data_IF_330758258667
#
_entry.id   IF_330758258667
#
_cell.length_a   1.000
_cell.length_b   1.000
_cell.length_c   1.000
_cell.angle_alpha   90.00
_cell.angle_beta   90.00
_cell.angle_gamma   90.00
#
_symmetry.space_group_name_H-M   'P 1'
#
loop_
_entity.id
_entity.type
_entity.pdbx_description
1 polymer ?
#
# COMPACT_ATOMS: atom_id res chain seq x y z
N UNK A 1 11.49 9.52 -3.12
CA UNK A 1 10.09 9.81 -2.36
C UNK A 1 8.52 9.91 -3.22
N UNK A 2 7.68 8.95 -3.17
CA UNK A 2 6.71 8.72 -4.45
C UNK A 2 5.55 8.83 -3.33
N UNK A 3 5.09 9.90 -3.72
CA UNK A 3 3.79 10.15 -3.04
C UNK A 3 1.85 9.79 -4.13
N UNK A 4 2.57 9.27 -4.91
CA UNK A 4 1.65 8.43 -5.72
C UNK A 4 1.06 7.27 -5.48
N UNK A 5 1.09 6.67 -4.25
CA UNK A 5 0.79 5.62 -3.67
C UNK A 5 -0.47 5.42 -3.98
N UNK A 6 -1.70 6.60 -3.02
CA UNK A 6 -2.64 6.06 -3.65
C UNK A 6 -3.40 5.79 -5.76
N UNK A 7 -2.97 7.23 -6.24
CA UNK A 7 -3.07 6.48 -7.76
C UNK A 7 -2.29 5.27 -8.35
N UNK A 8 -1.94 4.99 -7.96
CA UNK A 8 -0.82 3.83 -8.36
C UNK A 8 -1.80 2.58 -7.81
N UNK A 9 -2.36 2.51 -6.40
CA UNK A 9 -3.53 1.50 -5.98
C UNK A 9 -4.55 1.51 -6.65
N UNK A 10 -5.34 2.64 -6.98
CA UNK A 10 -6.59 3.18 -7.77
C UNK A 10 -6.12 2.27 -9.20
N UNK A 11 -5.43 2.48 -9.98
CA UNK A 11 -4.92 1.76 -10.99
C UNK A 11 -4.84 0.52 -10.90
N UNK A 12 -4.36 -0.22 -10.06
CA UNK A 12 -3.76 -1.49 -9.70
C UNK A 12 -5.43 -2.01 -9.58
N UNK A 13 -5.83 -1.91 -8.41
CA UNK A 13 -7.70 -1.82 -8.65
C UNK A 13 -8.13 -2.14 -9.62
N UNK A 14 -8.28 -1.45 -10.69
CA UNK A 14 -8.38 -1.81 -12.51
C UNK A 14 -7.90 -2.73 -12.72
N UNK A 15 -6.57 -2.72 -12.81
CA UNK A 15 -5.85 -3.89 -13.25
C UNK A 15 -6.42 -5.61 -12.36
N UNK A 16 -7.17 -5.55 -10.66
CA UNK A 16 -7.48 -6.36 -10.45
C UNK A 16 -8.55 -6.41 -10.64
N UNK A 17 -9.81 -5.86 -10.87
CA UNK A 17 -11.05 -5.79 -11.11
C UNK A 17 -11.34 -6.63 -12.38
N UNK A 18 -10.55 -5.87 -13.46
CA UNK A 18 -9.84 -6.92 -14.93
C UNK A 18 -9.76 -7.97 -14.89
N UNK A 19 -8.61 -8.23 -14.60
CA UNK A 19 -8.35 -9.91 -13.84
C UNK A 19 -9.61 -10.63 -13.36
N UNK A 20 -10.10 -10.04 -12.86
CA UNK A 20 -11.27 -11.07 -12.00
C UNK A 20 -12.72 -10.71 -12.73
N UNK A 21 -12.99 -10.27 -13.81
CA UNK A 21 -13.94 -9.80 -14.68
C UNK A 21 -13.94 -10.79 -15.81
N UNK A 22 -12.68 -10.54 -16.39
CA UNK A 22 -12.57 -10.91 -17.86
C UNK A 22 -11.71 -12.42 -17.85
N UNK A 23 -11.49 -12.65 -16.96
CA UNK A 23 -10.67 -14.21 -17.01
C UNK A 23 -11.79 -14.99 -16.01
N UNK A 24 -12.53 -16.54 -16.43
CA UNK A 24 -13.01 -16.95 -15.49
C UNK A 24 -12.28 -18.24 -14.86
N UNK A 25 -11.84 -17.61 -13.49
CA UNK A 25 -10.78 -18.62 -12.55
C UNK A 25 -11.88 -19.58 -11.96
N UNK A 26 -10.99 -20.49 -12.22
CA UNK A 26 -11.58 -22.21 -11.50
C UNK A 26 -11.23 -22.15 -10.03
N UNK A 27 -10.69 -21.26 -9.43
CA UNK A 27 -10.39 -21.21 -7.95
C UNK A 27 -9.80 -19.89 -7.86
N UNK A 28 -10.00 -19.59 -6.27
CA UNK A 28 -9.65 -18.72 -5.62
C UNK A 28 -8.40 -18.05 -5.86
N UNK A 29 -7.67 -19.28 -5.34
CA UNK A 29 -6.01 -18.96 -5.85
C UNK A 29 -5.20 -18.38 -6.52
N UNK A 30 -5.99 -19.14 -7.71
CA UNK A 30 -5.38 -18.76 -9.06
C UNK A 30 -5.99 -17.26 -9.27
N UNK A 31 -7.15 -16.80 -8.90
CA UNK A 31 -8.07 -15.34 -9.02
C UNK A 31 -7.05 -14.26 -8.02
N UNK A 32 -6.24 -14.98 -7.20
CA UNK A 32 -5.89 -14.46 -5.94
C UNK A 32 -3.90 -13.70 -7.06
N UNK A 33 -3.72 -14.91 -7.51
CA UNK A 33 -2.53 -15.07 -8.61
C UNK A 33 -2.42 -14.00 -9.30
N UNK A 34 -3.58 -14.27 -9.99
CA UNK A 34 -4.00 -13.73 -11.28
C UNK A 34 -4.36 -11.88 -11.14
N UNK A 35 -4.85 -11.80 -10.15
CA UNK A 35 -5.21 -10.00 -9.67
C UNK A 35 -4.26 -9.65 -8.87
N UNK A 36 -2.73 -10.43 -8.13
CA UNK A 36 -2.08 -9.68 -8.07
C UNK A 36 -0.97 -9.67 -9.00
N UNK A 37 -1.12 -10.38 -9.87
CA UNK A 37 -0.07 -9.86 -11.43
C UNK A 37 -1.14 -8.41 -11.84
N UNK A 38 -2.34 -8.49 -11.72
CA UNK A 38 -2.78 -7.92 -12.83
C UNK A 38 -2.54 -5.78 -11.85
N UNK A 39 -2.65 -6.04 -10.63
CA UNK A 39 -2.52 -5.04 -9.78
C UNK A 39 -1.64 -4.77 -9.75
N UNK A 40 -0.61 -5.51 -9.84
CA UNK A 40 1.01 -5.23 -9.41
C UNK A 40 1.27 -4.34 -11.31
N UNK A 41 0.84 -4.92 -12.05
CA UNK A 41 1.14 -4.37 -13.44
C UNK A 41 0.88 -2.92 -13.57
N UNK A 42 -0.42 -3.18 -13.49
CA UNK A 42 -1.67 -1.44 -13.69
C UNK A 42 -0.47 -0.50 -12.65
N UNK A 43 -0.53 -0.82 -11.09
CA UNK A 43 0.47 -0.11 -10.53
C UNK A 43 1.89 0.26 -10.83
N UNK A 44 2.48 -0.47 -11.08
CA UNK A 44 3.74 -0.42 -11.82
C UNK A 44 4.09 0.44 -13.03
N UNK A 45 2.92 0.07 -14.34
CA UNK A 45 2.70 1.24 -14.97
C UNK A 45 2.45 2.37 -14.74
N UNK A 46 1.64 2.60 -14.15
CA UNK A 46 0.86 3.54 -13.51
C UNK A 46 1.91 4.56 -12.92
N UNK A 47 3.16 3.85 -12.50
CA UNK A 47 3.94 4.55 -11.31
C UNK A 47 5.46 4.76 -12.48
N UNK A 48 4.91 3.88 -13.53
CA UNK A 48 6.08 4.32 -14.93
C UNK A 48 6.44 5.58 -15.75
N UNK A 49 5.18 6.45 -16.25
CA UNK A 49 5.19 7.63 -16.25
C UNK A 49 5.96 8.87 -15.03
N UNK A 50 5.62 8.46 -14.09
CA UNK A 50 5.97 10.02 -13.29
C UNK A 50 7.58 9.46 -13.14
N UNK A 51 8.25 8.19 -13.05
CA UNK A 51 9.49 8.00 -12.80
C UNK A 51 10.82 8.08 -14.25
N UNK A 52 9.62 8.31 -15.16
CA UNK A 52 10.66 8.43 -16.48
C UNK A 52 10.78 10.04 -16.57
N UNK A 53 9.55 10.65 -16.21
CA UNK A 53 9.67 12.52 -16.55
C UNK A 53 10.78 12.98 -14.73
N UNK A 54 10.83 12.33 -13.92
CA UNK A 54 12.01 12.02 -13.36
C UNK A 54 13.16 12.18 -13.41
N UNK A 55 13.30 10.85 -14.27
CA UNK A 55 14.69 10.24 -14.24
C UNK A 55 15.37 10.46 -15.74
N UNK A 56 14.47 10.92 -16.51
CA UNK A 56 14.86 11.60 -18.35
C UNK A 56 15.17 13.31 -17.89
N UNK A 57 13.83 13.42 -17.37
CA UNK A 57 14.01 15.52 -17.44
C UNK A 57 13.51 16.14 -16.36
N UNK A 58 14.03 15.24 -15.34
CA UNK A 58 14.47 16.17 -13.56
C UNK A 58 12.93 16.14 -13.15
N UNK A 59 12.16 16.28 -13.54
CA UNK A 59 11.13 16.60 -12.75
C UNK A 59 10.81 16.39 -11.45
N UNK A 60 10.30 17.35 -10.58
CA UNK A 60 10.13 16.72 -9.38
C UNK A 60 9.22 15.79 -8.86
N UNK A 61 9.76 14.46 -8.27
CA UNK A 61 9.07 13.20 -8.14
C UNK A 61 7.71 13.55 -7.45
N UNK A 62 7.78 14.62 -6.52
CA UNK A 62 6.53 14.62 -5.25
C UNK A 62 5.27 15.31 -6.26
N UNK A 63 5.95 16.52 -6.77
CA UNK A 63 4.48 17.02 -7.54
C UNK A 63 4.16 16.11 -8.68
N UNK A 64 4.81 15.41 -9.40
CA UNK A 64 4.67 14.82 -10.25
C UNK A 64 3.85 13.63 -10.03
N UNK A 65 3.61 12.80 -8.84
CA UNK A 65 2.98 11.90 -8.40
C UNK A 65 1.70 12.04 -7.69
N UNK A 66 1.79 13.48 -7.45
CA UNK A 66 0.80 13.71 -6.48
C UNK A 66 -0.50 14.17 -7.23
N UNK A 67 -0.04 15.18 -8.80
CA UNK A 67 -0.86 15.31 -9.58
C UNK A 67 -1.54 14.27 -10.65
N UNK A 68 -0.21 13.04 -10.75
CA UNK A 68 -0.77 11.70 -11.12
C UNK A 68 -1.94 11.04 -10.26
N UNK A 69 -2.20 11.12 -8.89
CA UNK A 69 -3.59 10.72 -8.22
C UNK A 69 -4.55 11.23 -8.43
N UNK A 70 -5.10 12.76 -8.75
CA UNK A 70 -5.60 13.27 -9.33
C UNK A 70 -6.09 12.82 -10.92
N UNK A 71 -4.95 13.09 -11.62
CA UNK A 71 -5.93 12.25 -13.14
C UNK A 71 -6.12 10.44 -12.90
N UNK A 72 -5.13 10.00 -11.64
CA UNK A 72 -5.84 8.62 -11.78
C UNK A 72 -7.16 8.58 -11.00
N UNK A 73 -7.81 9.21 -10.04
CA UNK A 73 -9.34 9.34 -9.36
C UNK A 73 -9.94 10.08 -10.87
N UNK A 74 -9.86 10.87 -11.55
CA UNK A 74 -10.71 11.32 -12.68
C UNK A 74 -10.71 10.10 -13.88
N UNK A 75 -9.38 9.67 -14.09
CA UNK A 75 -9.71 8.58 -15.26
C UNK A 75 -10.46 7.18 -14.79
N UNK A 76 -10.66 6.94 -13.20
CA UNK A 76 -10.95 5.89 -12.71
C UNK A 76 -12.82 6.37 -12.65
N UNK A 77 -13.14 7.37 -12.58
CA UNK A 77 -14.48 7.92 -12.58
C UNK A 77 -15.29 7.68 -13.66
N UNK A 78 -14.00 8.02 -14.52
CA UNK A 78 -14.05 8.32 -15.77
C UNK A 78 -14.98 6.57 -16.72
N UNK A 79 -13.99 5.95 -16.39
CA UNK A 79 -14.08 4.29 -16.41
C UNK A 79 -15.29 3.74 -15.79
N UNK A 80 -15.58 3.90 -14.67
CA UNK A 80 -16.80 3.15 -13.79
C UNK A 80 -18.04 4.23 -14.36
N UNK A 81 -18.00 5.36 -14.60
CA UNK A 81 -19.33 5.50 -15.12
C UNK A 81 -19.59 5.00 -16.81
N UNK A 82 -18.74 5.34 -17.49
CA UNK A 82 -19.30 5.07 -18.77
C UNK A 82 -18.71 3.65 -19.39
N UNK A 83 -17.92 3.07 -19.09
CA UNK A 83 -17.11 2.12 -19.75
C UNK A 83 -17.43 0.52 -18.39
N UNK A 84 -17.67 0.72 -17.86
CA UNK A 84 -17.20 -0.56 -16.72
C UNK A 84 -18.55 -0.86 -15.95
N UNK A 85 -19.84 0.29 -16.01
CA UNK A 85 -20.99 0.22 -15.28
C UNK A 85 -21.58 -0.92 -15.51
N UNK A 86 -22.34 -1.17 -14.24
CA UNK A 86 -23.41 -2.47 -14.88
C UNK A 86 -24.44 -1.65 -15.21
N UNK A 87 -25.35 -1.85 -16.70
CA UNK A 87 -26.32 -1.19 -17.42
C UNK A 87 -27.34 -1.58 -15.95
N UNK A 88 -28.16 -0.30 -15.74
CA UNK A 88 -29.20 -0.48 -15.27
C UNK A 88 -29.07 0.12 -13.70
N UNK A 89 -27.54 -0.15 -13.03
CA UNK A 89 -26.76 0.37 -12.06
C UNK A 89 -26.71 2.14 -11.63
N UNK A 90 -28.02 2.94 -10.72
CA UNK A 90 -27.56 4.15 -10.71
C UNK A 90 -25.85 4.57 -9.96
N UNK A 91 -25.60 3.05 -9.19
CA UNK A 91 -23.82 3.32 -8.67
C UNK A 91 -22.94 3.10 -9.43
N UNK A 92 -21.96 4.25 -9.47
CA UNK A 92 -20.68 3.88 -10.69
C UNK A 92 -19.70 2.62 -9.86
N UNK A 93 -20.33 1.47 -9.79
CA UNK A 93 -19.37 0.40 -9.95
C UNK A 93 -19.29 -0.68 -10.84
N UNK A 94 -18.48 -1.79 -11.15
CA UNK A 94 -18.64 -2.88 -12.03
C UNK A 94 -19.49 -4.07 -11.50
N UNK A 95 -19.86 -4.87 -12.11
CA UNK A 95 -20.26 -6.17 -11.46
C UNK A 95 -19.55 -6.77 -10.30
N UNK A 96 -20.25 -7.60 -10.09
CA UNK A 96 -19.89 -8.28 -8.86
C UNK A 96 -18.68 -9.55 -9.41
N UNK A 97 -17.84 -9.68 -8.50
CA UNK A 97 -17.10 -10.89 -8.84
C UNK A 97 -17.44 -12.53 -8.71
N UNK A 98 -17.32 -13.08 -10.10
CA UNK A 98 -17.95 -14.95 -9.46
C UNK A 98 -17.20 -15.52 -8.01
N UNK A 99 -17.65 -16.32 -7.79
CA UNK A 99 -17.75 -17.03 -6.48
C UNK A 99 -16.06 -17.56 -6.64
N UNK A 100 -15.29 -18.07 -7.98
CA UNK A 100 -14.63 -18.29 -7.99
C UNK A 100 -13.44 -17.58 -7.94
N UNK A 101 -13.37 -15.83 -7.83
CA UNK A 101 -12.52 -15.28 -8.01
C UNK A 101 -12.48 -14.92 -6.47
N UNK A 102 -13.52 -14.48 -5.41
CA UNK A 102 -14.45 -14.09 -4.37
C UNK A 102 -12.74 -14.66 -3.16
N UNK A 103 -12.20 -14.05 -2.49
CA UNK A 103 -11.68 -14.51 -1.90
C UNK A 103 -12.08 -14.89 0.13
N UNK A 104 -11.46 -15.92 0.11
CA UNK A 104 -11.88 -16.59 1.47
C UNK A 104 -11.73 -15.67 2.66
N UNK A 105 -12.88 -15.77 3.69
CA UNK A 105 -12.88 -14.63 4.68
C UNK A 105 -11.94 -15.50 5.97
N UNK A 106 -11.53 -14.48 7.25
CA UNK A 106 -11.04 -15.45 7.96
C UNK A 106 -12.64 -16.31 9.05
N UNK A 107 -13.45 -16.31 8.36
CA UNK A 107 -14.34 -16.97 9.14
C UNK A 107 -14.25 -18.70 8.26
N UNK A 108 -14.01 -18.62 6.82
CA UNK A 108 -13.40 -19.71 6.42
C UNK A 108 -12.57 -20.86 6.68
N UNK A 109 -11.07 -19.52 6.82
CA UNK A 109 -9.83 -20.64 7.33
C UNK A 109 -9.34 -20.53 8.43
N UNK A 110 -10.43 -20.01 9.60
CA UNK A 110 -9.89 -19.89 11.23
C UNK A 110 -10.91 -19.56 11.74
N UNK A 111 -12.48 -20.14 11.38
CA UNK A 111 -13.97 -20.43 12.22
C UNK A 111 -13.16 -20.93 13.78
N UNK A 112 -12.04 -21.80 13.87
CA UNK A 112 -11.87 -22.45 15.03
C UNK A 112 -10.60 -21.28 16.14
N UNK A 113 -10.67 -20.04 15.34
CA UNK A 113 -9.94 -19.00 16.13
C UNK A 113 -10.96 -18.19 16.85
N UNK A 114 -12.38 -18.27 16.79
CA UNK A 114 -13.29 -17.79 17.38
C UNK A 114 -13.64 -16.23 16.62
N UNK A 115 -13.31 -16.28 14.83
CA UNK A 115 -13.43 -15.08 14.16
C UNK A 115 -15.40 -15.03 13.33
N UNK A 116 -15.68 -14.32 13.85
CA UNK A 116 -17.25 -13.88 13.43
C UNK A 116 -16.99 -13.60 12.04
N UNK A 117 -18.08 -14.13 11.40
CA UNK A 117 -18.57 -14.11 10.08
C UNK A 117 -18.40 -12.52 9.30
N UNK A 118 -18.40 -11.64 10.71
CA UNK A 118 -17.79 -10.04 10.01
C UNK A 118 -16.55 -9.65 10.09
N UNK A 119 -15.50 -10.40 10.37
CA UNK A 119 -14.34 -9.93 10.24
C UNK A 119 -13.68 -9.78 9.16
N UNK A 120 -13.19 -8.46 8.69
CA UNK A 120 -12.98 -8.13 7.53
C UNK A 120 -11.44 -8.81 7.21
N UNK A 121 -11.17 -9.84 7.68
CA UNK A 121 -10.09 -10.23 7.73
C UNK A 121 -10.03 -11.25 6.59
N UNK A 122 -9.43 -11.54 5.39
CA UNK A 122 -9.09 -12.36 4.19
C UNK A 122 -7.55 -12.91 4.00
N UNK A 123 -7.77 -13.92 3.14
CA UNK A 123 -6.59 -14.62 2.62
C UNK A 123 -5.30 -13.19 1.94
N UNK A 124 -5.57 -12.10 1.71
CA UNK A 124 -4.71 -11.02 1.12
C UNK A 124 -4.13 -10.15 2.30
N UNK A 125 -3.99 -10.55 4.15
CA UNK A 125 -3.09 -10.15 4.68
C UNK A 125 -2.27 -11.61 4.29
N UNK A 126 -2.17 -12.44 4.10
CA UNK A 126 -0.75 -13.19 4.23
C UNK A 126 -0.22 -12.55 2.80
N UNK A 127 -0.38 -12.66 1.78
CA UNK A 127 -0.10 -11.90 0.84
C UNK A 127 0.75 -10.55 1.12
N UNK A 128 -0.23 -9.87 1.93
CA UNK A 128 0.58 -8.64 2.37
C UNK A 128 2.28 -8.80 3.27
N UNK A 129 1.82 -10.21 4.36
CA UNK A 129 2.98 -10.67 4.79
C UNK A 129 3.84 -11.14 4.05
N UNK A 130 3.79 -11.35 3.04
CA UNK A 130 4.60 -12.12 1.67
C UNK A 130 5.29 -10.87 1.31
N UNK A 131 4.71 -9.79 1.06
CA UNK A 131 5.14 -8.70 0.07
C UNK A 131 6.39 -7.60 1.52
N UNK A 132 5.84 -7.85 2.69
CA UNK A 132 6.73 -7.73 3.64
C UNK A 132 8.00 -8.25 3.70
N UNK A 133 7.89 -9.31 3.57
CA UNK A 133 9.20 -10.14 3.77
C UNK A 133 9.79 -10.25 2.47
N UNK A 134 8.88 -10.03 1.43
CA UNK A 134 9.60 -9.72 -0.24
C UNK A 134 10.58 -8.82 -0.64
N UNK A 135 10.01 -7.28 0.59
CA UNK A 135 11.09 -6.21 0.10
C UNK A 135 12.09 -6.86 1.18
N UNK A 136 11.83 -6.66 1.85
CA UNK A 136 12.93 -7.13 3.42
C UNK A 136 14.07 -7.89 2.20
N UNK A 137 14.32 -9.31 1.88
CA UNK A 137 14.65 -9.83 0.60
C UNK A 137 15.42 -9.61 -0.39
N UNK A 138 14.47 -8.46 -1.08
CA UNK A 138 14.62 -7.57 -2.35
C UNK A 138 16.28 -6.34 -1.64
N UNK A 139 15.69 -5.89 -0.34
CA UNK A 139 16.70 -4.59 0.40
C UNK A 139 18.07 -5.22 0.72
N UNK A 140 18.00 -6.03 1.52
CA UNK A 140 19.02 -6.29 2.53
C UNK A 140 20.02 -7.85 1.65
N UNK A 141 18.59 -8.92 0.77
CA UNK A 141 20.02 -9.76 0.30
C UNK A 141 19.64 -9.54 -1.52
N UNK A 142 19.82 -8.41 -1.80
CA UNK A 142 19.79 -8.49 -3.80
C UNK A 142 21.37 -7.28 -3.64
N UNK A 143 21.95 -7.55 -5.21
CA UNK A 143 22.22 -6.41 -5.27
C UNK A 143 21.77 -4.94 -5.90
N UNK A 144 20.05 -5.30 -6.01
CA UNK A 144 19.35 -4.18 -6.37
C UNK A 144 19.11 -4.14 -4.78
N UNK A 145 18.84 -4.56 -4.64
CA UNK A 145 18.70 -3.69 -3.00
C UNK A 145 20.22 -2.66 -2.59
N UNK A 146 21.19 -3.13 -2.79
CA UNK A 146 22.01 -1.92 -2.40
C UNK A 146 22.57 -1.22 -2.83
N UNK A 147 22.25 -1.15 -4.43
CA UNK A 147 22.01 -0.24 -5.30
C UNK A 147 21.22 1.13 -5.04
N UNK A 148 19.84 0.68 -4.53
CA UNK A 148 18.79 1.23 -3.78
C UNK A 148 18.96 2.12 -2.87
N UNK A 149 20.02 1.26 -1.82
CA UNK A 149 20.57 1.92 -0.70
C UNK A 149 21.67 3.08 -0.67
N UNK A 150 22.43 2.48 -1.49
CA UNK A 150 23.71 3.49 -1.63
C UNK A 150 22.99 4.56 -2.49
N UNK A 151 22.58 4.66 -3.79
CA UNK A 151 21.99 5.85 -4.27
C UNK A 151 20.65 6.70 -3.49
N UNK A 152 20.26 6.04 -2.75
CA UNK A 152 19.22 7.06 -1.44
C UNK A 152 20.05 7.36 -0.22
N UNK A 153 21.72 7.32 -0.32
CA UNK A 153 22.20 7.89 0.70
C UNK A 153 23.06 9.17 -0.06
N UNK A 154 23.72 8.83 -1.19
CA UNK A 154 24.78 9.69 -1.99
C UNK A 154 24.44 9.97 -3.43
N UNK A 155 23.47 10.41 -4.15
CA UNK A 155 23.52 10.27 -5.88
C UNK A 155 25.16 10.25 -6.20
N UNK A 156 25.96 11.48 -5.94
CA UNK A 156 27.02 11.46 -6.45
C UNK A 156 28.07 10.00 -6.21
N UNK A 157 28.37 9.53 -4.99
CA UNK A 157 28.93 8.91 -4.59
C UNK A 157 28.19 7.40 -5.44
N UNK A 158 27.38 6.84 -5.94
CA UNK A 158 26.28 6.44 -6.50
C UNK A 158 26.31 6.06 -8.11
N UNK A 159 26.58 6.92 -8.82
CA UNK A 159 27.20 7.44 -10.08
C UNK A 159 28.78 7.24 -9.88
N UNK A 160 29.11 7.97 -8.97
CA UNK A 160 31.05 7.39 -8.89
C UNK A 160 30.84 5.54 -9.42
N UNK A 161 30.52 4.85 -8.45
CA UNK A 161 30.50 3.32 -8.51
C UNK A 161 29.87 2.97 -9.09
N UNK A 162 29.54 3.66 -10.80
CA UNK A 162 29.33 3.10 -12.05
C UNK A 162 27.62 2.79 -12.01
N UNK A 163 26.46 3.18 -10.89
CA UNK A 163 24.77 2.97 -10.49
C UNK A 163 24.59 3.95 -11.48
N UNK A 164 23.82 3.71 -12.68
CA UNK A 164 23.05 4.02 -13.62
C UNK A 164 22.39 4.89 -12.64
N UNK A 165 21.95 6.06 -12.10
CA UNK A 165 20.87 7.06 -11.93
C UNK A 165 19.02 6.72 -12.49
N UNK A 166 19.03 6.42 -13.76
CA UNK A 166 18.12 6.53 -14.61
C UNK A 166 17.29 4.66 -14.22
N UNK A 167 17.84 3.93 -14.36
CA UNK A 167 17.87 2.78 -14.00
C UNK A 167 16.99 2.86 -12.30
N UNK A 168 17.98 2.92 -11.69
CA UNK A 168 17.68 2.83 -10.48
C UNK A 168 16.12 3.46 -9.91
N UNK A 169 15.50 4.98 -10.74
CA UNK A 169 14.97 5.67 -10.12
C UNK A 169 13.46 4.91 -11.15
N UNK A 170 13.82 4.56 -12.27
CA UNK A 170 12.85 3.45 -13.06
C UNK A 170 12.46 2.35 -11.79
N UNK A 171 13.67 1.35 -11.52
CA UNK A 171 13.02 0.22 -11.02
C UNK A 171 12.67 0.21 -9.44
N UNK A 172 12.85 1.14 -9.11
CA UNK A 172 12.41 1.58 -7.34
C UNK A 172 10.92 2.10 -7.29
N UNK A 173 10.90 2.96 -8.47
CA UNK A 173 9.60 3.40 -8.98
C UNK A 173 8.54 2.66 -9.19
N UNK A 174 8.35 1.57 -10.05
CA UNK A 174 8.25 -0.03 -10.84
C UNK A 174 7.82 -0.51 -9.47
N UNK A 175 8.45 -1.03 -8.44
CA UNK A 175 8.89 -2.01 -7.71
C UNK A 175 7.63 -1.12 -6.55
N UNK A 176 7.73 0.20 -6.20
CA UNK A 176 7.24 0.29 -5.47
C UNK A 176 5.54 1.15 -6.00
N UNK A 177 5.20 1.06 -7.40
CA UNK A 177 4.30 1.04 -7.47
C UNK A 177 3.24 0.05 -8.18
N UNK A 178 3.69 -1.51 -7.91
CA UNK A 178 3.54 -2.61 -8.01
C UNK A 178 3.05 -3.16 -6.43
N UNK A 179 3.61 -2.62 -5.51
CA UNK A 179 3.23 -2.80 -4.57
C UNK A 179 2.36 -1.85 -3.89
N UNK A 180 1.88 -0.61 -4.30
CA UNK A 180 1.17 0.05 -4.12
C UNK A 180 -0.38 -0.61 -4.99
N UNK A 181 -0.52 -0.71 -6.10
CA UNK A 181 -0.84 -1.99 -6.64
C UNK A 181 -1.74 -3.33 -6.28
N UNK A 182 -0.73 -3.94 -5.09
CA UNK A 182 -0.95 -4.98 -4.64
C UNK A 182 -1.89 -4.80 -3.25
N UNK A 183 -1.50 -3.43 -2.83
CA UNK A 183 -2.69 -3.19 -2.05
C UNK A 183 -4.40 -2.89 -2.13
N UNK A 184 -4.51 -3.04 -3.49
CA UNK A 184 -5.71 -2.64 -3.93
C UNK A 184 -6.09 -4.22 -4.19
N UNK A 185 -5.54 -5.28 -4.11
CA UNK A 185 -6.34 -7.07 -3.94
C UNK A 185 -7.41 -6.54 -2.43
N UNK A 186 -6.79 -6.17 -1.66
CA UNK A 186 -7.83 -6.50 -0.27
C UNK A 186 -9.06 -6.01 0.00
N UNK A 187 -9.40 -4.11 -0.76
CA UNK A 187 -10.03 -3.99 -0.81
C UNK A 187 -11.06 -3.90 -2.21
N UNK A 188 -10.65 -4.19 -3.51
CA UNK A 188 -11.62 -4.56 -4.17
C UNK A 188 -12.16 -5.95 -4.64
N UNK A 189 -10.72 -7.29 -4.49
CA UNK A 189 -11.06 -8.48 -4.58
C UNK A 189 -11.97 -9.45 -3.55
N UNK A 190 -11.21 -8.75 -2.41
CA UNK A 190 -11.59 -9.20 -0.84
C UNK A 190 -12.50 -8.94 -0.38
N UNK A 191 -12.51 -7.60 0.06
CA UNK A 191 -13.58 -7.17 0.87
C UNK A 191 -15.06 -6.26 0.25
N UNK A 192 -14.60 -5.69 -1.30
CA UNK A 192 -15.99 -5.34 -2.12
C UNK A 192 -16.53 -5.99 -3.46
N UNK A 193 -15.80 -7.34 -3.07
CA UNK A 193 -16.06 -7.83 -4.54
C UNK A 193 -16.60 -7.73 -5.44
N UNK A 194 -15.92 -6.13 -6.08
CA UNK A 194 -15.82 -5.17 -7.12
C UNK A 194 -15.26 -3.96 -7.06
N UNK A 195 -15.15 -3.49 -8.06
CA UNK A 195 -14.54 -1.79 -8.09
C UNK A 195 -15.51 -1.32 -8.17
N UNK A 196 -15.15 -0.41 -6.60
CA UNK A 196 -15.94 0.77 -6.67
C UNK A 196 -15.13 2.14 -6.83
N UNK A 197 -15.55 3.44 -7.07
CA UNK A 197 -15.55 4.53 -6.65
C UNK A 197 -14.39 4.84 -4.97
N UNK A 198 -13.38 5.27 -5.43
CA UNK A 198 -12.62 5.63 -4.00
C UNK A 198 -12.21 4.21 -3.04
N UNK A 199 -11.92 2.98 -3.83
CA UNK A 199 -11.73 1.92 -3.35
C UNK A 199 -10.59 1.38 -2.54
N UNK A 200 -9.46 2.56 -2.40
CA UNK A 200 -8.04 2.82 -1.48
C UNK A 200 -8.49 3.13 -0.54
N UNK A 201 -9.58 4.67 -0.27
CA UNK A 201 -9.74 5.25 0.93
C UNK A 201 -8.69 6.03 1.73
N UNK A 202 -7.66 6.88 0.80
CA UNK A 202 -6.45 6.91 1.39
C UNK A 202 -5.25 6.25 1.64
N UNK A 203 -5.38 4.62 1.98
CA UNK A 203 -4.28 4.02 2.19
C UNK A 203 -3.17 4.19 2.51
N UNK A 204 -2.94 4.94 0.42
CA UNK A 204 -1.84 5.13 0.10
C UNK A 204 -1.37 6.64 0.48
N UNK A 205 -1.32 7.17 1.42
CA UNK A 205 -1.33 8.32 1.80
C UNK A 205 -0.73 7.84 3.32
N UNK A 206 -1.54 7.12 4.19
CA UNK A 206 -1.65 6.63 5.58
C UNK A 206 -0.45 5.86 5.33
N UNK A 207 -0.10 4.71 4.29
CA UNK A 207 0.74 3.56 3.98
C UNK A 207 2.38 4.85 4.39
N UNK A 208 2.76 5.98 3.80
CA UNK A 208 3.80 7.10 3.81
C UNK A 208 4.16 7.23 5.59
N UNK A 209 2.80 7.65 6.41
CA UNK A 209 2.89 7.84 7.65
C UNK A 209 3.78 6.38 8.22
N UNK A 210 2.98 5.19 7.88
CA UNK A 210 3.60 4.10 8.57
C UNK A 210 4.58 3.63 8.27
N UNK A 211 5.07 3.54 6.83
CA UNK A 211 6.54 3.42 6.38
C UNK A 211 7.89 4.54 7.01
N UNK A 212 6.93 5.68 7.18
CA UNK A 212 8.20 6.89 8.10
C UNK A 212 8.42 6.42 9.55
N UNK A 213 7.15 6.03 10.24
CA UNK A 213 6.93 5.46 11.61
C UNK A 213 7.75 4.22 11.99
N UNK A 214 7.64 3.22 10.51
CA UNK A 214 8.18 1.77 10.49
C UNK A 214 9.99 2.23 10.53
N UNK A 215 10.37 3.27 10.16
CA UNK A 215 11.96 3.84 9.82
C UNK A 215 12.14 3.18 8.60
N UNK A 216 10.99 2.87 7.79
CA UNK A 216 11.72 2.13 6.52
C UNK A 216 12.16 0.45 6.64
N UNK A 217 12.25 0.02 7.98
CA UNK A 217 12.30 -1.68 8.29
C UNK A 217 11.14 -2.19 8.62
N UNK A 218 10.92 -3.38 7.34
CA UNK A 218 9.53 -4.03 7.59
C UNK A 218 8.88 -4.43 8.60
N UNK A 219 9.95 -5.17 9.63
CA UNK A 219 9.20 -5.49 10.85
C UNK A 219 8.70 -3.94 11.63
N UNK A 220 9.21 -2.72 11.59
CA UNK A 220 8.70 -1.66 12.25
C UNK A 220 7.41 -0.87 11.29
N UNK A 221 7.11 -1.42 9.71
CA UNK A 221 6.60 -1.49 8.78
C UNK A 221 5.21 -1.99 9.58
N UNK A 222 5.22 -3.57 9.30
CA UNK A 222 4.32 -4.29 10.07
C UNK A 222 3.66 -3.95 11.33
N UNK A 223 4.44 -3.72 12.14
CA UNK A 223 3.62 -3.27 13.64
C UNK A 223 2.85 -1.66 13.65
N UNK A 224 3.68 -0.62 13.08
CA UNK A 224 2.64 0.54 12.54
C UNK A 224 1.55 0.21 11.71
N UNK A 225 1.75 -0.81 10.88
CA UNK A 225 0.12 -1.18 9.62
C UNK A 225 -0.97 -1.70 10.97
N UNK A 226 -0.60 -2.69 11.67
CA UNK A 226 -1.47 -3.21 12.55
C UNK A 226 -1.73 -2.16 13.65
N UNK A 227 -1.17 -1.03 14.23
CA UNK A 227 -1.82 -0.04 15.16
C UNK A 227 -2.70 0.98 14.29
N UNK A 228 -2.32 1.12 12.69
CA UNK A 228 -3.15 2.31 12.26
C UNK A 228 -4.63 1.75 11.97
N UNK A 229 -4.24 -0.17 11.31
CA UNK A 229 -5.52 -0.73 10.93
C UNK A 229 -6.41 -0.92 12.07
N UNK A 230 -6.32 -0.62 13.29
CA UNK A 230 -6.72 -1.11 15.16
C UNK A 230 -7.55 0.56 14.78
N UNK A 231 -6.75 1.15 14.37
CA UNK A 231 -7.05 2.87 14.91
C UNK A 231 -8.45 3.46 13.97
N UNK A 232 -8.10 2.63 12.71
CA UNK A 232 -9.43 2.67 11.68
C UNK A 232 -10.13 1.46 11.61
N UNK A 233 -10.11 0.49 12.30
CA UNK A 233 -11.14 -0.12 12.11
C UNK A 233 -12.25 -0.35 13.24
N UNK A 234 -11.47 0.19 14.32
CA UNK A 234 -11.55 0.46 15.83
C UNK A 234 -12.73 2.06 15.13
N UNK A 235 -12.36 2.87 15.02
CA UNK A 235 -12.46 4.24 14.58
C UNK A 235 -13.69 4.17 14.00
N UNK A 236 -14.22 3.59 12.74
CA UNK A 236 -15.49 2.95 11.99
C UNK A 236 -16.36 2.21 12.75
N UNK A 237 -16.20 1.47 13.69
CA UNK A 237 -17.08 0.63 14.60
C UNK A 237 -17.36 1.63 15.69
N UNK A 238 -16.95 2.42 16.17
CA UNK A 238 -16.99 3.78 17.42
C UNK A 238 -18.05 4.66 16.63
N UNK A 239 -17.42 4.87 15.38
CA UNK A 239 -18.79 6.22 14.62
C UNK A 239 -19.79 5.17 14.38
N UNK A 240 -19.97 4.10 14.30
CA UNK A 240 -21.13 3.04 13.84
C UNK A 240 -22.25 3.01 15.76
N UNK A 241 -20.90 2.88 16.79
CA UNK A 241 -21.88 3.03 17.85
C UNK A 241 -22.42 3.92 18.74
N UNK A 242 -21.30 5.01 18.26
CA UNK A 242 -21.50 6.29 18.94
C UNK A 242 -21.82 7.63 18.13
N UNK A 243 -22.95 8.34 17.57
CA UNK A 243 -22.72 8.74 16.85
C UNK A 243 -22.34 10.53 16.92
N UNK A 244 -21.10 10.60 18.40
CA UNK A 244 -20.86 11.76 18.83
C UNK A 244 -19.45 11.31 18.45
N UNK A 245 -19.14 10.71 17.66
CA UNK A 245 -17.61 10.15 17.23
C UNK A 245 -17.99 10.17 15.66
N UNK A 246 -17.16 10.86 14.99
CA UNK A 246 -17.15 10.76 13.31
C UNK A 246 -15.66 10.54 13.27
N UNK A 247 -15.93 9.89 11.82
CA UNK A 247 -14.72 9.52 11.17
C UNK A 247 -13.38 10.35 11.06
N UNK A 248 -13.63 11.80 10.94
CA UNK A 248 -12.61 12.80 10.90
C UNK A 248 -12.30 12.94 12.38
N UNK A 249 -12.69 12.57 13.76
CA UNK A 249 -11.95 12.39 15.11
C UNK A 249 -10.60 11.36 14.70
N UNK A 250 -11.38 10.45 14.21
CA UNK A 250 -10.01 9.36 14.14
C UNK A 250 -8.72 9.27 13.30
N UNK A 251 -9.20 10.03 12.04
CA UNK A 251 -8.59 11.04 11.15
C UNK A 251 -7.22 12.07 11.79
N UNK A 252 -8.11 12.60 12.65
CA UNK A 252 -7.06 13.86 13.45
C UNK A 252 -6.67 12.88 14.36
N UNK A 253 -6.59 11.88 15.21
CA UNK A 253 -5.84 10.86 16.26
C UNK A 253 -5.05 10.72 15.40
N UNK A 254 -4.81 10.19 14.14
CA UNK A 254 -4.18 9.28 13.53
C UNK A 254 -2.72 10.21 12.73
N UNK A 255 -3.43 11.42 12.24
CA UNK A 255 -2.12 12.73 12.24
C UNK A 255 -1.33 13.24 13.36
N UNK A 256 -2.44 12.97 14.74
CA UNK A 256 -1.68 13.32 15.55
C UNK A 256 -0.86 12.58 15.92
N UNK A 257 -0.88 11.13 15.85
CA UNK A 257 0.14 10.13 16.19
C UNK A 257 1.46 10.22 15.27
N UNK A 258 1.10 10.60 13.90
CA UNK A 258 1.51 10.76 13.07
C UNK A 258 3.15 11.87 13.70
N UNK A 259 1.98 12.90 14.05
CA UNK A 259 2.91 14.27 14.03
C UNK A 259 3.93 14.05 15.24
N UNK A 260 3.30 13.08 16.38
CA UNK A 260 3.79 13.44 17.75
C UNK A 260 5.32 12.13 17.08
N UNK A 261 5.00 11.59 16.80
CA UNK A 261 5.66 9.91 16.52
C UNK A 261 7.11 11.04 15.74
N UNK A 262 6.76 11.18 14.60
CA UNK A 262 7.94 11.71 13.71
C UNK A 262 8.37 12.95 14.38
N UNK A 263 7.95 13.85 15.44
CA UNK A 263 8.46 15.01 15.93
C UNK A 263 9.07 14.22 17.14
N UNK A 264 8.86 13.63 18.01
CA UNK A 264 9.27 13.03 19.11
C UNK A 264 10.97 11.76 19.04
N UNK A 265 11.11 11.74 17.61
CA UNK A 265 12.26 10.54 17.43
C UNK A 265 13.39 11.16 17.72
N UNK A 266 13.84 12.02 17.47
CA UNK A 266 14.82 12.53 18.93
C UNK A 266 14.71 12.59 20.73
N UNK A 267 13.70 12.27 20.68
CA UNK A 267 13.08 12.38 22.28
C UNK A 267 13.56 11.00 22.41
N UNK A 268 13.03 10.07 21.96
CA UNK A 268 13.14 8.76 22.75
C UNK A 268 14.48 8.15 22.42
N UNK A 269 14.83 8.54 21.22
CA UNK A 269 16.36 7.73 20.99
C UNK A 269 17.55 8.40 21.55
N UNK A 270 17.44 9.64 22.06
CA UNK A 270 18.90 10.28 23.02
C UNK A 270 18.80 9.61 24.14
N UNK A 271 17.38 9.18 25.35
CA UNK A 271 17.56 8.74 26.35
C UNK A 271 17.90 7.02 26.11
N UNK A 272 16.90 6.25 25.12
CA UNK A 272 17.29 5.11 24.88
C UNK A 272 18.94 4.68 24.26
N UNK A 273 19.45 5.41 23.18
CA UNK A 273 20.92 5.52 23.05
C UNK A 273 21.73 5.11 24.39
N UNK A 274 21.58 6.40 25.37
CA UNK A 274 22.61 6.71 26.41
C UNK A 274 21.99 5.77 27.54
N UNK A 275 21.09 4.82 27.16
CA UNK A 275 20.54 3.63 28.64
C UNK A 275 21.70 3.01 27.79
N UNK A 276 21.52 2.21 26.70
CA UNK A 276 22.13 1.30 25.83
C UNK A 276 23.77 1.78 26.00
N UNK A 277 24.39 2.32 26.26
CA UNK A 277 25.40 2.40 25.92
C UNK A 277 26.46 2.65 27.74
N UNK A 278 25.03 3.22 28.58
CA UNK A 278 25.88 2.84 29.94
C UNK A 278 25.12 1.13 30.76
N UNK A 279 24.23 0.42 29.83
CA UNK A 279 24.13 -0.87 30.09
C UNK A 279 25.60 -1.59 29.29
N UNK A 280 26.31 -1.05 28.23
CA UNK A 280 27.30 -1.54 27.66
C UNK A 280 28.23 -1.46 28.40
N UNK A 281 28.42 -0.43 28.60
CA UNK A 281 29.68 -0.09 29.82
C UNK A 281 29.87 -0.95 31.17
N UNK A 282 28.86 -1.69 31.42
CA UNK A 282 29.05 -2.57 32.84
C UNK A 282 29.48 -3.82 32.55
N UNK A 283 28.93 -4.21 31.15
CA UNK A 283 29.60 -5.57 31.09
C UNK A 283 31.22 -6.12 30.29
N UNK A 284 31.53 -4.66 30.48
CA UNK A 284 33.29 -4.98 30.12
C UNK A 284 34.02 -4.73 31.40
#
# INVERSE_FOLDING_TARGET
FNIGGEGQALLGGLGVALACLYIPWPHWTLALAGASVGGAAFGAAWAAIPAWLQAKRGSHIVITTIMFNFIASALMVYLLVNVLKVPGSMAPETARFPEGARLPSAFDFAAWLGFGKSAPLNVAFFLALACAVGVWLLIWRTRLGYEIRAFGQSEPAAVYAGIRPVKIIMVTMLISGGLAGLMAVNAVQGEAERLVIDSVQGAGFVGIAVALMGRSHPVGVVLAAILFGVLYQGGAELEFQMPAISREMVVVIQALVILFTGALDNMVRAPVARLFLTLRRKAV
#
